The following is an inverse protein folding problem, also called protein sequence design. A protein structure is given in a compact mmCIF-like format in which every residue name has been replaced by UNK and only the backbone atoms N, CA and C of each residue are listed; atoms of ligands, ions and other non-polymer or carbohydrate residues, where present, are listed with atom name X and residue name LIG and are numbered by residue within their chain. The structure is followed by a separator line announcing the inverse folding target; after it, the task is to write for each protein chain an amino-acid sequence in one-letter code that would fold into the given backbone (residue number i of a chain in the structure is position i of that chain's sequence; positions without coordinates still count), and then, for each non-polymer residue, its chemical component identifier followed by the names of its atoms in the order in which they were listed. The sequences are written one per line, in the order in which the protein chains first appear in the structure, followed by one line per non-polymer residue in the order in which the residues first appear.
data_IF_660193961651
#
_entry.id   IF_660193961651
#
_cell.length_a   1.000
_cell.length_b   1.000
_cell.length_c   1.000
_cell.angle_alpha   90.00
_cell.angle_beta   90.00
_cell.angle_gamma   90.00
#
_symmetry.space_group_name_H-M   'P 1'
#
loop_
_entity.id
_entity.type
_entity.pdbx_description
1 polymer ?
#
# COMPACT_ATOMS: atom_id res chain seq x y z
N UNK A 1 0.15 -33.12 -50.27
CA UNK A 1 0.81 -33.71 -49.82
C UNK A 1 0.96 -32.41 -48.73
N UNK A 2 0.54 -31.65 -47.85
CA UNK A 2 0.58 -30.36 -47.51
C UNK A 2 1.85 -30.73 -45.99
N UNK A 3 3.12 -30.27 -46.03
CA UNK A 3 4.21 -30.81 -44.95
C UNK A 3 4.01 -29.75 -43.84
N UNK A 4 3.27 -30.41 -42.84
CA UNK A 4 2.73 -29.77 -41.48
C UNK A 4 4.72 -29.10 -41.02
N UNK A 5 4.99 -28.37 -41.11
CA UNK A 5 6.16 -27.80 -40.45
C UNK A 5 6.06 -27.65 -38.82
N UNK A 6 6.08 -28.92 -38.23
CA UNK A 6 6.12 -28.92 -36.34
C UNK A 6 7.38 -27.82 -36.41
N UNK A 7 6.90 -26.95 -35.87
CA UNK A 7 7.67 -26.06 -34.85
C UNK A 7 8.06 -26.43 -33.85
N UNK A 8 9.23 -27.79 -33.87
CA UNK A 8 10.00 -27.92 -32.33
C UNK A 8 10.59 -27.28 -31.61
N UNK A 9 9.80 -26.36 -30.64
CA UNK A 9 10.33 -25.57 -29.61
C UNK A 9 11.77 -26.37 -29.14
N UNK A 10 12.84 -25.67 -29.60
CA UNK A 10 14.00 -26.18 -28.92
C UNK A 10 14.01 -25.80 -27.70
N UNK A 11 14.56 -27.15 -26.57
CA UNK A 11 14.69 -26.74 -25.16
C UNK A 11 15.88 -25.75 -25.08
N UNK A 12 16.07 -25.59 -24.42
CA UNK A 12 16.75 -24.58 -23.79
C UNK A 12 17.17 -24.23 -21.75
N UNK A 13 17.75 -24.90 -21.74
CA UNK A 13 18.62 -25.24 -20.17
C UNK A 13 19.08 -24.38 -19.65
N UNK A 14 19.40 -23.79 -18.77
CA UNK A 14 19.84 -22.27 -18.03
C UNK A 14 20.44 -23.27 -16.63
N UNK A 15 21.76 -23.36 -16.54
CA UNK A 15 22.59 -24.05 -15.49
C UNK A 15 22.20 -22.45 -14.08
N UNK A 16 21.62 -22.73 -12.96
CA UNK A 16 21.88 -21.99 -11.63
C UNK A 16 23.40 -21.01 -11.66
N UNK A 17 24.09 -21.95 -11.74
CA UNK A 17 25.04 -21.31 -11.94
C UNK A 17 26.04 -20.10 -12.81
N UNK A 18 25.04 -19.90 -13.94
CA UNK A 18 25.21 -18.96 -14.89
C UNK A 18 24.24 -17.93 -14.68
N UNK A 19 23.23 -18.00 -13.82
CA UNK A 19 22.65 -16.72 -13.46
C UNK A 19 22.90 -15.99 -12.29
N UNK A 20 23.09 -14.48 -12.70
CA UNK A 20 23.65 -13.27 -11.93
C UNK A 20 22.61 -13.29 -10.56
N UNK A 21 23.17 -13.37 -9.51
CA UNK A 21 22.43 -13.16 -8.11
C UNK A 21 22.14 -10.92 -8.46
N UNK A 22 20.33 -11.09 -8.35
CA UNK A 22 20.42 -9.46 -8.46
C UNK A 22 19.38 -9.29 -7.11
N UNK A 23 19.24 -8.53 -6.40
CA UNK A 23 18.95 -7.98 -5.36
C UNK A 23 17.45 -7.08 -5.77
N UNK A 24 16.13 -7.47 -5.44
CA UNK A 24 14.84 -6.71 -5.59
C UNK A 24 14.97 -5.09 -5.36
N UNK A 25 14.43 -4.75 -6.48
CA UNK A 25 14.44 -3.45 -6.33
C UNK A 25 13.42 -2.95 -5.98
N UNK A 26 12.89 -2.02 -5.03
CA UNK A 26 11.43 -1.54 -4.42
C UNK A 26 11.02 -0.09 -4.94
N UNK A 27 9.99 0.36 -5.02
CA UNK A 27 9.35 1.45 -5.15
C UNK A 27 8.88 2.10 -3.81
N UNK A 28 8.59 1.60 -3.11
CA UNK A 28 8.20 1.09 -1.93
C UNK A 28 8.23 0.21 -0.82
N UNK A 29 9.55 0.27 0.08
CA UNK A 29 9.85 -0.87 0.90
C UNK A 29 9.15 -0.82 2.05
N UNK A 30 8.56 -2.08 2.14
CA UNK A 30 8.41 -3.40 1.65
C UNK A 30 7.55 -3.76 0.80
N UNK A 31 6.31 -2.56 0.20
CA UNK A 31 5.07 -3.15 -0.37
C UNK A 31 4.98 -3.18 -1.68
N UNK A 32 5.65 -2.22 -2.51
CA UNK A 32 5.74 -2.18 -3.98
C UNK A 32 7.03 -2.49 -5.12
N UNK A 33 6.93 -3.48 -5.46
CA UNK A 33 8.73 -3.90 -5.80
C UNK A 33 8.61 -3.26 -7.57
N UNK A 34 9.54 -3.06 -7.62
CA UNK A 34 9.97 -2.90 -9.37
C UNK A 34 10.21 -3.92 -10.00
N UNK A 35 9.39 -4.44 -11.58
CA UNK A 35 9.68 -5.44 -12.35
C UNK A 35 8.48 -6.43 -11.54
N UNK A 36 7.60 -5.88 -11.02
CA UNK A 36 6.68 -6.99 -10.31
C UNK A 36 5.14 -6.65 -10.24
N UNK A 37 4.24 -7.38 -10.06
CA UNK A 37 2.97 -6.93 -10.02
C UNK A 37 2.65 -6.89 -8.23
N UNK A 38 1.75 -5.85 -7.87
CA UNK A 38 1.37 -5.31 -7.09
C UNK A 38 -0.20 -5.24 -7.23
N UNK A 39 -0.89 -6.10 -6.01
CA UNK A 39 -2.39 -5.67 -6.24
C UNK A 39 -3.16 -5.10 -5.19
N UNK A 40 -3.85 -3.92 -5.16
CA UNK A 40 -4.54 -3.38 -4.62
C UNK A 40 -5.46 -3.29 -4.52
N UNK A 41 -6.19 -3.96 -3.05
CA UNK A 41 -7.66 -3.97 -2.90
C UNK A 41 -8.25 -3.77 -2.22
N UNK A 42 -9.79 -3.55 -1.83
CA UNK A 42 -10.82 -3.02 -1.40
C UNK A 42 -11.62 -2.80 -1.16
N UNK A 43 -13.52 -2.36 -0.87
CA UNK A 43 -14.35 -2.22 -0.48
C UNK A 43 -14.83 -1.12 -1.79
N UNK A 44 -15.63 -1.08 -2.63
CA UNK A 44 -15.97 0.44 -3.48
C UNK A 44 -15.93 1.50 -2.55
N UNK A 45 -15.30 2.71 -2.72
CA UNK A 45 -15.07 3.53 -1.69
C UNK A 45 -13.95 3.63 -0.18
N UNK A 46 -13.26 2.97 -0.74
CA UNK A 46 -12.56 2.46 0.46
C UNK A 46 -10.73 3.16 0.38
N UNK A 47 -10.98 4.38 -1.13
CA UNK A 47 -10.12 5.42 -1.23
C UNK A 47 -8.97 4.83 -2.19
N UNK A 48 -9.37 3.46 -2.36
CA UNK A 48 -8.13 2.98 -3.33
C UNK A 48 -7.31 3.98 -4.21
N UNK A 49 -8.47 4.20 -5.55
CA UNK A 49 -7.71 5.47 -6.27
C UNK A 49 -6.87 6.64 -6.33
N UNK A 50 -7.53 7.32 -4.90
CA UNK A 50 -7.12 8.69 -4.10
C UNK A 50 -5.88 7.97 -3.43
N UNK A 51 -5.77 6.91 -2.52
CA UNK A 51 -4.46 6.28 -2.77
C UNK A 51 -3.45 6.24 -3.97
N UNK A 52 -3.53 5.88 -4.94
CA UNK A 52 -2.85 5.57 -6.32
C UNK A 52 -3.02 6.84 -6.31
N UNK A 53 -3.58 7.81 -6.69
CA UNK A 53 -3.07 8.97 -7.45
C UNK A 53 -2.43 9.92 -6.64
N UNK A 54 -2.22 9.76 -5.25
CA UNK A 54 -1.34 10.28 -4.05
C UNK A 54 -0.14 10.15 -4.21
N UNK A 55 -0.07 8.39 -4.51
CA UNK A 55 1.19 7.81 -4.76
C UNK A 55 1.66 8.42 -6.15
N UNK A 56 1.01 8.39 -7.06
CA UNK A 56 1.54 9.10 -8.53
C UNK A 56 1.64 10.54 -8.38
N UNK A 57 1.29 11.22 -7.75
CA UNK A 57 1.39 12.71 -7.21
C UNK A 57 3.03 12.94 -7.03
N UNK A 58 3.50 12.06 -6.00
CA UNK A 58 4.29 12.40 -5.08
C UNK A 58 5.64 11.18 -5.85
N UNK A 59 5.30 10.20 -6.23
CA UNK A 59 6.45 10.00 -7.49
C UNK A 59 6.97 10.74 -8.86
N UNK A 60 6.00 11.21 -9.11
CA UNK A 60 6.20 12.44 -10.40
C UNK A 60 7.24 13.36 -9.64
N UNK A 61 7.15 13.79 -8.57
CA UNK A 61 7.90 15.04 -7.80
C UNK A 61 8.93 14.43 -7.39
N UNK A 62 9.32 13.42 -6.94
CA UNK A 62 10.99 12.37 -6.66
C UNK A 62 10.36 12.37 -5.18
N UNK A 63 9.48 12.49 -4.57
CA UNK A 63 8.94 12.46 -3.05
C UNK A 63 8.86 11.00 -2.47
N UNK A 64 9.43 10.75 -1.62
CA UNK A 64 9.10 9.18 -0.49
C UNK A 64 7.59 9.18 -0.73
N UNK A 65 7.38 8.08 -0.37
CA UNK A 65 5.49 7.95 0.02
C UNK A 65 5.56 7.20 1.19
N UNK A 66 6.27 7.54 2.43
CA UNK A 66 6.25 7.69 3.91
C UNK A 66 7.50 8.27 4.32
N UNK A 67 7.42 8.13 5.35
CA UNK A 67 8.12 9.64 5.96
C UNK A 67 9.85 8.40 6.09
N UNK A 68 9.86 7.57 6.13
CA UNK A 68 11.29 6.40 6.23
C UNK A 68 11.76 6.33 4.81
N UNK A 69 11.43 6.95 3.73
CA UNK A 69 11.42 6.82 2.51
C UNK A 69 12.23 8.10 2.08
N UNK A 70 13.88 7.52 1.55
CA UNK A 70 14.27 8.93 1.13
C UNK A 70 13.82 9.41 -0.26
N UNK A 71 13.89 10.64 -0.27
CA UNK A 71 13.71 11.47 -1.74
C UNK A 71 14.23 10.19 -2.70
N UNK A 72 13.39 10.48 -4.31
CA UNK A 72 14.06 9.23 -5.58
C UNK A 72 14.19 10.67 -6.50
N UNK A 73 14.54 10.17 -7.42
CA UNK A 73 14.42 10.70 -8.87
C UNK A 73 12.91 10.95 -9.25
N UNK A 74 12.21 11.78 -9.84
CA UNK A 74 10.63 11.87 -10.27
C UNK A 74 10.41 10.93 -11.64
N UNK A 75 9.73 10.11 -11.32
CA UNK A 75 9.55 8.87 -12.46
C UNK A 75 8.36 9.34 -13.37
N UNK A 76 8.29 8.58 -14.63
CA UNK A 76 7.15 8.99 -15.36
C UNK A 76 6.15 7.46 -14.97
N UNK A 77 4.83 7.93 -14.59
CA UNK A 77 3.69 6.59 -14.59
C UNK A 77 2.72 6.97 -15.73
N UNK A 78 2.06 5.68 -16.07
CA UNK A 78 1.07 5.68 -16.65
C UNK A 78 0.04 5.19 -15.70
N UNK A 79 -1.30 6.16 -15.95
CA UNK A 79 -2.45 5.59 -15.04
C UNK A 79 -3.22 5.71 -15.92
N UNK A 80 -3.93 4.28 -15.88
CA UNK A 80 -4.96 4.09 -16.96
C UNK A 80 -6.06 4.03 -16.07
N UNK A 81 -7.25 4.60 -16.47
CA UNK A 81 -8.57 4.49 -15.72
C UNK A 81 -10.11 4.19 -16.73
N UNK A 82 -10.77 3.53 -16.04
CA UNK A 82 -12.05 3.17 -16.93
C UNK A 82 -13.35 3.62 -16.55
N UNK A 83 -13.27 3.96 -15.29
CA UNK A 83 -14.40 4.29 -14.25
C UNK A 83 -14.28 5.83 -14.22
N UNK A 84 -13.49 6.58 -13.99
CA UNK A 84 -13.01 8.32 -13.66
C UNK A 84 -12.96 8.77 -14.47
N UNK A 85 -13.71 9.99 -15.06
CA UNK A 85 -13.23 10.91 -16.22
C UNK A 85 -11.87 11.58 -15.98
N UNK A 86 -10.83 11.73 -17.09
CA UNK A 86 -9.68 12.41 -16.37
C UNK A 86 -9.87 13.59 -16.50
N UNK A 87 -10.85 14.85 -16.99
CA UNK A 87 -11.24 16.53 -16.55
C UNK A 87 -11.95 16.43 -15.51
N UNK A 88 -12.58 15.73 -15.25
CA UNK A 88 -13.55 16.25 -14.54
C UNK A 88 -13.17 15.20 -12.97
N UNK A 89 -12.50 13.95 -13.22
CA UNK A 89 -12.19 13.50 -11.32
C UNK A 89 -10.73 13.31 -11.44
N UNK A 90 -9.98 12.85 -12.32
CA UNK A 90 -8.72 12.46 -12.12
C UNK A 90 -7.72 13.86 -12.28
N UNK A 91 -7.54 14.72 -13.04
CA UNK A 91 -6.75 16.18 -13.41
C UNK A 91 -7.27 16.75 -11.76
N UNK A 92 -7.98 16.90 -11.42
CA UNK A 92 -8.65 17.79 -10.22
C UNK A 92 -7.69 16.93 -9.03
N UNK A 93 -8.02 15.55 -8.74
CA UNK A 93 -7.19 14.86 -7.72
C UNK A 93 -6.00 15.20 -7.95
N UNK A 94 -5.33 15.08 -8.88
CA UNK A 94 -3.80 15.15 -9.02
C UNK A 94 -3.42 16.45 -8.75
N UNK A 95 -4.16 17.53 -9.13
CA UNK A 95 -3.61 19.10 -9.05
C UNK A 95 -4.17 19.31 -7.21
N UNK A 96 -4.63 18.73 -6.97
CA UNK A 96 -4.99 18.76 -5.22
C UNK A 96 -3.63 18.32 -4.56
N UNK A 97 -3.06 17.20 -4.93
CA UNK A 97 -2.21 16.66 -4.70
C UNK A 97 -0.74 17.16 -5.46
N UNK A 98 -0.59 18.07 -5.52
CA UNK A 98 0.13 18.81 -6.56
C UNK A 98 1.23 17.87 -7.12
N UNK A 99 0.59 17.34 -7.85
CA UNK A 99 1.50 16.21 -8.94
C UNK A 99 2.16 16.95 -9.65
N UNK A 100 2.79 16.39 -10.48
CA UNK A 100 3.76 17.16 -12.00
C UNK A 100 3.26 16.87 -13.09
N UNK A 101 2.17 16.44 -13.56
CA UNK A 101 1.13 16.30 -14.80
C UNK A 101 1.85 15.61 -15.74
N UNK A 102 2.70 16.30 -16.60
CA UNK A 102 3.77 16.14 -17.75
C UNK A 102 4.34 14.49 -17.12
N UNK A 103 4.35 14.14 -16.24
CA UNK A 103 4.95 13.05 -15.90
C UNK A 103 3.98 11.90 -15.81
N UNK A 104 2.56 11.75 -15.60
CA UNK A 104 1.56 11.12 -15.71
C UNK A 104 0.93 11.10 -16.95
N UNK A 105 1.07 9.69 -17.57
CA UNK A 105 0.42 10.06 -19.24
C UNK A 105 -0.76 9.06 -19.47
N UNK A 106 -1.85 8.88 -19.74
CA UNK A 106 -2.81 7.95 -19.90
C UNK A 106 -2.83 7.70 -21.71
N UNK A 107 -2.88 6.50 -21.67
CA UNK A 107 -3.06 5.91 -23.29
C UNK A 107 -4.40 5.94 -23.60
N UNK A 108 -4.48 6.81 -24.90
CA UNK A 108 -6.25 7.22 -25.06
C UNK A 108 -6.73 5.91 -25.88
N UNK A 109 -7.96 6.00 -25.26
CA UNK A 109 -9.18 4.61 -25.41
C UNK A 109 -10.06 5.03 -26.50
N UNK A 110 -9.66 6.17 -26.94
CA UNK A 110 -11.41 7.15 -28.02
C UNK A 110 -11.73 6.04 -28.57
N UNK A 111 -10.72 5.61 -29.62
CA UNK A 111 -10.99 4.61 -30.58
C UNK A 111 -10.80 2.94 -30.80
N UNK A 112 -10.01 2.37 -29.42
CA UNK A 112 -10.07 1.11 -29.47
C UNK A 112 -9.67 1.41 -27.49
N UNK A 113 -10.53 0.53 -27.21
CA UNK A 113 -10.32 0.03 -25.72
C UNK A 113 -9.45 -0.98 -25.40
N UNK A 114 -8.79 -0.87 -24.01
CA UNK A 114 -7.21 -1.40 -23.97
C UNK A 114 -7.67 -2.39 -23.25
N UNK A 115 -6.61 -3.32 -23.10
CA UNK A 115 -6.65 -4.76 -22.89
C UNK A 115 -5.35 -4.84 -21.78
N UNK A 116 -5.19 -5.56 -20.55
CA UNK A 116 -3.92 -6.28 -19.98
C UNK A 116 -3.12 -6.57 -20.87
N UNK A 117 -3.32 -7.13 -22.49
CA UNK A 117 -2.72 -7.83 -23.28
C UNK A 117 -2.18 -7.22 -24.29
N UNK A 118 -2.41 -5.78 -24.15
CA UNK A 118 -2.20 -4.80 -25.77
C UNK A 118 -0.98 -4.62 -25.77
N UNK A 119 -0.58 -4.54 -27.09
CA UNK A 119 1.00 -4.35 -26.98
C UNK A 119 1.33 -2.51 -26.85
N UNK A 120 -0.20 -1.68 -27.15
CA UNK A 120 0.16 -0.42 -27.01
C UNK A 120 0.54 -0.18 -25.57
N UNK A 121 0.62 -1.01 -24.08
CA UNK A 121 1.07 -1.11 -22.52
C UNK A 121 2.57 -1.36 -22.98
N UNK A 122 3.41 -1.67 -23.75
CA UNK A 122 4.32 -2.11 -23.85
C UNK A 122 5.19 -0.68 -24.67
N UNK A 123 4.58 -0.17 -26.33
CA UNK A 123 4.95 0.62 -26.21
C UNK A 123 4.79 2.21 -25.31
N UNK A 124 3.83 2.17 -24.60
CA UNK A 124 3.67 3.59 -24.34
C UNK A 124 4.69 3.46 -22.38
N UNK A 125 5.15 2.19 -21.85
CA UNK A 125 6.02 2.08 -21.07
C UNK A 125 7.58 2.87 -22.02
N UNK A 126 7.54 1.77 -23.52
CA UNK A 126 8.81 2.22 -23.83
C UNK A 126 9.35 3.51 -24.68
N UNK A 127 8.13 4.43 -24.70
CA UNK A 127 8.06 5.37 -25.24
C UNK A 127 8.43 6.65 -24.35
N UNK A 128 7.96 6.17 -22.84
CA UNK A 128 7.95 7.53 -21.98
C UNK A 128 8.66 6.99 -20.76
N UNK A 129 9.31 6.05 -21.13
CA UNK A 129 10.40 5.50 -19.84
C UNK A 129 9.73 5.15 -18.23
N UNK A 130 8.28 4.98 -18.22
CA UNK A 130 7.41 4.89 -17.25
C UNK A 130 8.18 3.66 -16.23
N UNK A 131 8.12 3.80 -15.12
CA UNK A 131 8.41 2.87 -14.43
C UNK A 131 7.25 2.50 -13.50
N UNK A 132 6.23 3.13 -13.29
CA UNK A 132 4.89 2.58 -12.92
C UNK A 132 3.63 2.70 -14.30
N UNK A 133 3.17 1.41 -14.29
CA UNK A 133 1.79 1.49 -14.53
C UNK A 133 0.44 0.85 -13.75
N UNK A 134 -0.27 1.72 -13.34
CA UNK A 134 -1.21 1.68 -12.95
C UNK A 134 -2.53 1.39 -13.83
N UNK A 135 -3.38 0.46 -13.65
CA UNK A 135 -4.71 -0.04 -13.85
C UNK A 135 -5.83 -0.14 -12.72
N UNK A 136 -7.00 1.05 -12.95
CA UNK A 136 -7.90 1.52 -12.07
C UNK A 136 -9.34 1.28 -13.11
N UNK A 137 -9.79 0.41 -12.71
CA UNK A 137 -9.84 -0.79 -12.03
C UNK A 137 -9.12 -2.02 -12.61
N UNK A 138 -8.63 -3.10 -12.97
CA UNK A 138 -8.15 -3.92 -13.12
C UNK A 138 -9.02 -4.59 -13.71
N UNK A 139 -10.53 -4.90 -13.44
CA UNK A 139 -11.77 -5.49 -14.22
C UNK A 139 -12.12 -4.92 -15.48
N UNK A 140 -11.72 -3.52 -15.78
CA UNK A 140 -12.14 -2.50 -16.87
C UNK A 140 -11.15 -3.53 -17.98
N UNK A 141 -9.95 -4.15 -17.96
CA UNK A 141 -8.97 -4.44 -18.68
C UNK A 141 -8.80 -5.82 -18.92
N UNK A 142 -9.84 -6.85 -18.65
CA UNK A 142 -9.79 -8.33 -18.43
C UNK A 142 -10.39 -8.70 -20.39
N UNK A 143 -10.85 -8.19 -20.89
CA UNK A 143 -11.48 -7.24 -22.48
C UNK A 143 -12.98 -8.53 -22.40
N UNK A 144 -13.66 -7.96 -23.54
CA UNK A 144 -14.91 -7.97 -23.45
C UNK A 144 -15.26 -9.48 -23.49
N UNK A 145 -14.90 -10.88 -23.95
CA UNK A 145 -14.83 -12.42 -23.98
C UNK A 145 -14.83 -13.12 -22.82
N UNK A 146 -13.87 -12.38 -21.79
CA UNK A 146 -13.37 -13.30 -20.71
C UNK A 146 -14.00 -12.74 -19.44
N UNK A 147 -14.21 -14.44 -19.04
CA UNK A 147 -14.52 -14.20 -17.53
C UNK A 147 -13.56 -15.03 -16.40
N UNK A 148 -13.49 -13.52 -15.60
CA UNK A 148 -12.62 -14.04 -14.35
C UNK A 148 -12.60 -14.83 -13.86
N UNK A 149 -13.30 -16.26 -13.90
CA UNK A 149 -13.51 -17.40 -13.37
C UNK A 149 -12.86 -18.17 -14.17
N UNK A 150 -12.38 -17.77 -15.06
CA UNK A 150 -11.49 -19.11 -15.82
C UNK A 150 -9.91 -19.04 -15.47
N UNK A 151 -9.84 -19.18 -15.01
CA UNK A 151 -8.41 -19.84 -14.19
C UNK A 151 -7.32 -19.70 -14.97
N UNK A 152 -7.43 -19.99 -16.32
CA UNK A 152 -6.31 -20.47 -17.12
C UNK A 152 -6.06 -18.68 -18.42
N UNK A 153 -6.83 -18.28 -18.38
CA UNK A 153 -6.85 -16.99 -19.27
C UNK A 153 -6.61 -15.83 -18.14
N UNK A 154 -6.89 -16.10 -17.13
CA UNK A 154 -6.52 -14.95 -15.66
C UNK A 154 -4.73 -15.16 -15.74
N UNK A 155 -4.20 -16.62 -15.77
CA UNK A 155 -3.02 -16.75 -15.57
C UNK A 155 -2.57 -16.15 -16.92
N UNK A 156 -2.71 -16.42 -18.00
CA UNK A 156 -1.66 -16.29 -19.19
C UNK A 156 -1.41 -14.60 -19.10
N UNK A 157 -2.41 -13.68 -19.12
CA UNK A 157 -2.63 -12.41 -18.92
C UNK A 157 -2.01 -11.99 -18.30
N UNK A 158 -2.04 -12.60 -16.72
CA UNK A 158 -1.25 -12.18 -15.67
C UNK A 158 0.45 -12.49 -15.90
N UNK A 159 0.78 -13.61 -16.57
CA UNK A 159 2.01 -13.59 -17.16
C UNK A 159 2.65 -12.86 -17.85
N UNK A 160 1.95 -12.57 -19.23
CA UNK A 160 2.54 -11.11 -19.59
C UNK A 160 2.49 -10.19 -19.42
N UNK A 161 1.93 -9.44 -18.43
CA UNK A 161 2.42 -8.25 -17.52
C UNK A 161 3.54 -8.64 -16.63
N UNK A 162 3.57 -10.04 -15.77
CA UNK A 162 4.73 -10.16 -15.16
C UNK A 162 6.01 -9.63 -15.83
N UNK A 163 5.96 -10.66 -17.52
CA UNK A 163 7.36 -10.32 -18.23
C UNK A 163 7.64 -9.32 -18.35
N UNK A 164 6.43 -8.08 -18.78
CA UNK A 164 6.85 -6.79 -19.22
C UNK A 164 7.15 -6.08 -18.07
N UNK A 165 6.61 -6.12 -16.95
CA UNK A 165 7.00 -5.76 -15.60
C UNK A 165 8.51 -6.15 -15.31
N UNK A 166 8.98 -7.40 -15.23
CA UNK A 166 10.84 -7.38 -15.71
C UNK A 166 11.18 -7.10 -16.44
N UNK A 167 10.88 -7.11 -17.78
CA UNK A 167 11.78 -6.44 -18.70
C UNK A 167 12.09 -5.24 -18.99
N UNK A 168 11.02 -4.17 -18.33
CA UNK A 168 11.41 -3.03 -18.07
C UNK A 168 11.36 -2.19 -17.43
N UNK A 169 11.46 -2.82 -15.87
CA UNK A 169 11.87 -2.79 -14.46
C UNK A 169 10.97 -1.67 -13.57
N UNK A 170 9.47 -1.74 -14.39
CA UNK A 170 8.05 -1.19 -14.29
C UNK A 170 7.27 -2.07 -13.23
N UNK A 171 7.07 -1.06 -12.34
CA UNK A 171 6.07 -1.59 -10.74
C UNK A 171 4.85 -1.20 -11.37
N UNK A 172 3.97 -2.18 -11.69
CA UNK A 172 2.98 -2.41 -12.27
C UNK A 172 1.89 -2.96 -11.16
N UNK A 173 1.03 -1.82 -10.86
CA UNK A 173 -0.27 -1.75 -9.93
C UNK A 173 -1.22 -2.01 -10.31
N UNK A 174 -2.23 -3.16 -9.77
CA UNK A 174 -3.47 -3.75 -9.89
C UNK A 174 -4.35 -3.33 -9.06
N UNK A 175 -5.28 -2.54 -9.31
CA UNK A 175 -6.35 -1.80 -8.63
C UNK A 175 -7.61 -2.66 -9.00
N UNK A 176 -8.25 -3.48 -7.51
CA UNK A 176 -9.16 -4.20 -7.44
C UNK A 176 -10.27 -4.28 -6.37
N UNK A 177 -11.32 -4.36 -6.77
CA UNK A 177 -13.21 -4.48 -6.14
C UNK A 177 -12.61 -5.76 -5.62
N UNK A 178 -13.10 -5.78 -3.93
CA UNK A 178 -13.46 -7.01 -3.29
C UNK A 178 -14.68 -7.98 -3.87
N UNK A 179 -14.69 -9.07 -3.71
CA UNK A 179 -16.24 -9.66 -3.49
C UNK A 179 -16.38 -9.66 -2.60
N UNK A 180 -18.01 -9.57 -2.49
CA UNK A 180 -18.59 -9.72 -0.97
C UNK A 180 -19.14 -10.71 -0.96
N UNK A 181 -18.64 -11.68 -1.15
CA UNK A 181 -18.28 -13.63 -0.47
C UNK A 181 -18.16 -13.16 0.74
N UNK A 182 -19.12 -13.38 1.70
CA UNK A 182 -19.09 -13.71 3.28
C UNK A 182 -18.42 -14.88 3.22
N UNK A 183 -17.36 -14.75 4.48
CA UNK A 183 -16.77 -16.10 5.30
C UNK A 183 -15.50 -16.31 4.77
N UNK A 184 -14.63 -16.07 4.43
CA UNK A 184 -13.24 -16.28 3.69
C UNK A 184 -12.37 -15.61 4.50
N UNK A 185 -11.17 -15.98 4.62
CA UNK A 185 -9.86 -15.23 4.85
C UNK A 185 -9.91 -14.37 4.15
N UNK A 186 -8.81 -12.90 4.91
CA UNK A 186 -8.64 -11.89 4.02
C UNK A 186 -8.10 -11.78 2.61
N UNK A 187 -7.18 -12.69 2.68
CA UNK A 187 -6.46 -13.57 1.18
C UNK A 187 -7.64 -14.03 0.03
N UNK A 188 -8.90 -14.44 0.39
CA UNK A 188 -9.58 -14.68 -0.23
C UNK A 188 -10.78 -14.11 -0.77
N UNK A 189 -11.01 -13.20 -0.21
CA UNK A 189 -11.94 -11.90 -0.87
C UNK A 189 -11.73 -11.55 -1.82
N UNK A 190 -9.95 -11.61 -2.73
CA UNK A 190 -9.84 -10.66 -3.68
C UNK A 190 -10.68 -11.19 -4.99
N UNK A 191 -10.04 -10.31 -6.09
CA UNK A 191 -10.36 -10.35 -7.04
C UNK A 191 -11.26 -11.23 -7.72
N UNK A 192 -11.96 -11.57 -7.52
CA UNK A 192 -12.70 -13.22 -8.24
C UNK A 192 -12.05 -14.42 -9.10
N UNK A 193 -10.65 -14.21 -9.14
CA UNK A 193 -9.96 -15.48 -9.30
C UNK A 193 -8.41 -15.24 -8.26
N UNK A 194 -8.72 -16.39 -7.66
CA UNK A 194 -7.56 -16.72 -6.86
C UNK A 194 -5.95 -17.09 -7.80
N UNK A 195 -6.13 -16.88 -9.05
CA UNK A 195 -4.44 -16.83 -10.19
C UNK A 195 -4.65 -15.00 -9.93
N UNK A 196 -5.25 -14.18 -10.13
CA UNK A 196 -4.20 -12.43 -10.10
C UNK A 196 -3.41 -12.85 -8.55
N UNK A 197 -4.50 -13.21 -7.70
CA UNK A 197 -3.48 -13.24 -6.15
C UNK A 197 -2.35 -14.35 -5.91
N UNK A 198 -2.55 -14.99 -6.67
CA UNK A 198 -1.32 -16.04 -6.69
C UNK A 198 -0.25 -15.75 -7.35
N UNK A 199 -0.48 -14.85 -9.09
CA UNK A 199 0.50 -14.57 -9.49
C UNK A 199 1.78 -12.81 -8.85
N UNK A 200 0.95 -12.00 -8.35
CA UNK A 200 1.37 -10.97 -7.45
C UNK A 200 2.20 -11.15 -6.68
N UNK A 201 3.23 -10.45 -6.47
CA UNK A 201 4.37 -11.11 -5.41
C UNK A 201 3.85 -9.65 -3.94
N UNK A 202 3.43 -8.90 -3.88
CA UNK A 202 2.46 -8.31 -2.84
C UNK A 202 1.65 -7.89 -3.47
N UNK A 203 0.54 -8.17 -2.02
CA UNK A 203 -1.09 -7.16 -2.35
C UNK A 203 -1.15 -6.70 -1.20
N UNK A 204 -1.66 -5.46 -1.50
CA UNK A 204 -1.92 -4.83 -0.06
C UNK A 204 -3.86 -4.21 -0.54
N UNK A 205 -4.38 -4.18 1.58
CA UNK A 205 -5.81 -4.22 1.46
C UNK A 205 -5.79 -2.84 1.99
N UNK A 206 -6.46 -1.91 1.05
CA UNK A 206 -7.42 -0.49 1.66
C UNK A 206 -8.82 -0.75 2.35
N UNK A 207 -8.77 -0.71 3.50
CA UNK A 207 -10.25 -0.35 3.87
C UNK A 207 -10.04 0.81 4.53
N UNK A 208 -11.48 1.12 5.45
CA UNK A 208 -11.82 2.04 6.19
C UNK A 208 -11.45 1.32 7.92
N UNK A 209 -11.58 1.96 8.49
CA UNK A 209 -11.43 2.27 9.91
C UNK A 209 -12.49 2.57 10.98
N UNK A 210 -12.72 1.65 11.25
CA UNK A 210 -13.88 1.46 12.53
C UNK A 210 -14.15 2.20 13.85
N UNK A 211 -14.98 3.15 13.45
CA UNK A 211 -14.91 4.38 14.86
C UNK A 211 -14.20 5.38 14.35
N UNK A 212 -13.72 5.57 12.67
CA UNK A 212 -12.53 6.48 12.45
C UNK A 212 -12.93 6.56 10.79
N UNK A 213 -14.02 7.96 10.69
CA UNK A 213 -14.68 7.95 9.54
C UNK A 213 -14.10 8.29 8.35
N UNK A 214 -12.97 8.93 8.38
CA UNK A 214 -12.00 9.40 7.75
C UNK A 214 -10.55 8.95 7.33
N UNK A 215 -10.64 8.30 8.40
CA UNK A 215 -9.21 7.28 8.11
C UNK A 215 -9.27 6.06 7.40
N UNK A 216 -8.25 5.39 6.45
CA UNK A 216 -7.88 4.50 5.90
C UNK A 216 -6.95 3.77 6.49
N UNK A 217 -6.89 2.37 6.01
CA UNK A 217 -5.49 1.49 6.55
C UNK A 217 -5.31 0.98 5.15
N UNK A 218 -3.97 0.89 4.85
CA UNK A 218 -3.32 0.39 4.19
C UNK A 218 -2.56 -1.55 4.74
N UNK A 219 -2.69 -2.74 4.33
CA UNK A 219 -2.24 -3.38 5.31
C UNK A 219 -1.74 -4.60 4.48
N UNK A 220 -0.44 -4.88 4.23
CA UNK A 220 -0.45 -5.99 3.77
C UNK A 220 -0.29 -6.96 4.10
N UNK A 221 -1.28 -8.10 2.92
CA UNK A 221 -1.69 -9.29 3.23
C UNK A 221 -1.08 -10.28 2.37
N UNK A 222 -0.10 -10.27 1.39
CA UNK A 222 0.82 -11.02 0.76
C UNK A 222 2.17 -10.31 0.41
N UNK A 223 3.36 -10.75 1.18
CA UNK A 223 4.64 -10.36 0.31
C UNK A 223 5.31 -11.76 -0.08
N UNK A 224 6.07 -12.27 -1.46
CA UNK A 224 7.16 -13.09 -1.85
C UNK A 224 8.17 -12.56 -1.56
N UNK A 225 8.62 -11.75 -1.50
CA UNK A 225 9.97 -10.63 -1.66
C UNK A 225 10.48 -10.27 -0.38
N UNK A 226 10.52 -10.30 0.86
CA UNK A 226 10.25 -9.72 2.19
C UNK A 226 9.67 -10.12 3.06
N UNK A 227 9.83 -9.66 4.39
CA UNK A 227 9.02 -9.66 5.74
C UNK A 227 7.81 -8.27 4.80
N UNK A 228 6.52 -8.66 5.69
CA UNK A 228 5.83 -7.76 6.03
C UNK A 228 5.75 -6.30 6.29
N UNK A 229 5.52 -5.17 6.18
CA UNK A 229 5.65 -3.90 6.78
C UNK A 229 4.76 -3.77 7.20
N UNK A 230 5.19 -2.67 8.31
CA UNK A 230 4.12 -2.14 9.61
C UNK A 230 2.64 -1.52 8.55
N UNK A 231 1.52 -1.51 8.90
CA UNK A 231 0.57 -1.22 8.55
C UNK A 231 0.56 0.01 8.35
N UNK A 232 -0.41 0.77 7.59
CA UNK A 232 0.06 2.39 7.07
C UNK A 232 -1.10 2.92 7.49
N UNK A 233 -1.49 4.21 7.81
CA UNK A 233 -3.02 5.03 7.46
C UNK A 233 -2.88 5.62 6.79
N UNK A 234 -4.11 6.13 6.08
CA UNK A 234 -3.34 7.88 5.86
C UNK A 234 -5.25 8.55 5.99
N UNK A 235 -5.43 9.66 6.01
CA UNK A 235 -6.69 10.12 6.25
C UNK A 235 -7.01 10.90 5.29
N UNK A 236 -8.49 10.86 4.45
CA UNK A 236 -9.30 11.48 3.38
C UNK A 236 -10.07 12.42 3.99
N UNK A 237 -10.15 13.78 3.70
CA UNK A 237 -10.84 14.72 4.23
C UNK A 237 -11.24 15.90 2.46
N UNK A 238 -11.97 16.64 2.98
CA UNK A 238 -12.71 18.00 2.05
C UNK A 238 -11.44 18.51 1.17
N UNK A 239 -10.78 18.54 2.29
CA UNK A 239 -9.49 19.15 1.74
C UNK A 239 -8.25 18.15 1.04
N UNK A 240 -8.52 17.10 0.76
CA UNK A 240 -7.71 15.95 0.27
C UNK A 240 -6.81 14.74 1.06
N UNK A 241 -6.25 14.10 1.18
CA UNK A 241 -4.96 13.21 1.55
C UNK A 241 -4.26 13.56 2.08
N UNK A 242 -3.99 13.33 3.60
CA UNK A 242 -3.21 12.73 4.56
C UNK A 242 -2.51 11.61 4.81
N UNK A 243 -1.28 11.67 5.12
CA UNK A 243 -0.23 10.60 5.31
C UNK A 243 -0.43 10.92 6.91
N UNK A 244 -1.28 9.32 7.79
CA UNK A 244 -1.03 9.47 9.38
C UNK A 244 0.72 8.62 9.73
N UNK A 245 0.87 7.92 8.39
CA UNK A 245 2.20 6.91 8.77
C UNK A 245 1.72 5.64 9.14
N UNK A 246 2.44 4.53 9.98
CA UNK A 246 2.27 3.76 10.78
C UNK A 246 1.48 3.42 11.73
N UNK A 247 0.29 2.39 11.39
CA UNK A 247 -0.64 2.35 12.02
C UNK A 247 -1.28 1.14 12.48
N UNK A 248 -1.17 0.88 14.30
CA UNK A 248 -1.57 -0.61 14.39
C UNK A 248 -2.63 -1.37 14.29
N UNK A 249 -2.98 -2.17 12.86
CA UNK A 249 -4.38 -3.06 12.69
C UNK A 249 -3.73 -3.70 11.56
N UNK A 250 -5.08 -4.58 11.86
CA UNK A 250 -4.51 -6.31 10.98
C UNK A 250 -5.55 -6.42 9.59
N UNK A 251 -5.34 -7.26 8.85
CA UNK A 251 -6.62 -6.73 7.73
C UNK A 251 -7.84 -7.62 8.26
N UNK A 252 -7.42 -8.58 9.21
CA UNK A 252 -8.97 -9.09 10.00
C UNK A 252 -10.21 -8.01 10.65
N UNK A 253 -9.25 -6.83 11.23
CA UNK A 253 -9.61 -6.15 11.99
C UNK A 253 -10.16 -4.97 11.11
N UNK A 254 -9.44 -4.65 9.66
CA UNK A 254 -10.15 -3.60 8.61
C UNK A 254 -11.76 -4.36 8.03
N UNK A 255 -11.13 -5.84 7.36
CA UNK A 255 -12.46 -6.54 7.11
C UNK A 255 -13.45 -6.91 7.78
N UNK A 256 -13.30 -6.68 9.29
CA UNK A 256 -14.53 -7.32 10.45
C UNK A 256 -15.30 -6.27 10.42
N UNK A 257 -14.70 -5.14 10.42
CA UNK A 257 -15.47 -3.51 10.74
C UNK A 257 -15.08 -3.49 12.67
N UNK A 258 -14.02 -4.03 12.90
CA UNK A 258 -13.70 -4.35 14.01
C UNK A 258 -12.88 -2.95 14.57
N UNK A 259 -12.84 -2.09 15.29
CA UNK A 259 -12.32 -0.80 15.78
C UNK A 259 -10.83 -1.78 16.13
N UNK A 260 -9.56 -1.34 15.82
CA UNK A 260 -8.26 -1.88 16.20
C UNK A 260 -8.58 -1.87 17.77
N UNK A 261 -7.98 -2.88 18.40
CA UNK A 261 -7.68 -2.90 19.15
C UNK A 261 -6.70 -1.96 19.84
N UNK A 262 -7.01 -0.84 20.74
CA UNK A 262 -6.39 0.07 20.65
C UNK A 262 -5.03 -0.55 22.10
N UNK A 263 -4.07 -0.36 21.15
CA UNK A 263 -2.46 -0.80 21.99
C UNK A 263 -2.71 0.18 22.85
N UNK A 264 -3.14 -0.52 24.68
CA UNK A 264 -2.75 0.64 25.22
C UNK A 264 -1.42 0.69 25.70
N UNK A 265 -0.53 -0.29 25.74
CA UNK A 265 0.60 -0.02 25.68
C UNK A 265 1.56 1.39 24.95
N UNK A 266 0.63 1.42 23.50
CA UNK A 266 1.73 2.16 22.83
C UNK A 266 0.93 3.87 22.96
N UNK A 267 -0.65 3.68 23.22
CA UNK A 267 -0.83 4.65 23.97
C UNK A 267 -0.97 5.25 24.80
N UNK A 268 -0.54 4.27 25.72
CA UNK A 268 -0.08 5.10 26.94
C UNK A 268 1.78 5.60 27.12
N UNK A 269 2.67 4.96 26.64
CA UNK A 269 3.76 5.61 25.59
C UNK A 269 3.59 6.68 24.94
N UNK A 270 2.66 6.99 24.32
CA UNK A 270 2.18 8.36 23.56
C UNK A 270 1.78 9.32 24.28
N UNK A 271 0.98 9.15 25.40
CA UNK A 271 0.86 9.60 26.15
C UNK A 271 2.25 10.51 27.51
N UNK A 272 3.22 9.75 27.16
CA UNK A 272 3.90 9.72 28.33
C UNK A 272 5.38 10.67 27.61
N UNK A 273 5.03 10.44 26.22
CA UNK A 273 5.75 11.44 25.41
C UNK A 273 5.48 12.97 24.84
N UNK A 274 4.13 12.70 25.14
CA UNK A 274 3.88 14.20 25.15
C UNK A 274 3.45 14.97 26.22
N UNK A 275 3.87 14.28 26.99
CA UNK A 275 3.82 15.11 28.60
C UNK A 275 5.31 15.24 28.73
N UNK A 276 6.07 14.88 28.23
CA UNK A 276 7.86 14.98 28.21
C UNK A 276 8.27 16.61 27.14
N UNK A 277 7.22 16.43 26.54
CA UNK A 277 7.05 18.22 25.38
C UNK A 277 6.84 18.83 26.12
N UNK A 278 6.20 19.17 26.97
CA UNK A 278 5.93 19.82 28.30
C UNK A 278 6.09 19.80 29.27
N UNK A 279 6.78 19.07 29.87
CA UNK A 279 7.20 18.75 31.55
C UNK A 279 8.54 17.48 31.81
N UNK A 280 9.31 18.17 32.22
CA UNK A 280 10.44 17.49 32.76
C UNK A 280 10.39 16.27 33.46
N UNK A 281 9.57 16.63 34.41
CA UNK A 281 9.02 15.39 36.04
C UNK A 281 7.18 16.18 36.20
N UNK A 282 7.14 15.25 36.32
CA UNK A 282 5.16 15.18 36.51
C UNK A 282 5.06 14.39 37.58
N UNK A 283 4.10 14.51 38.63
CA UNK A 283 3.36 13.80 40.00
C UNK A 283 2.81 12.49 39.56
N UNK A 284 3.42 10.98 39.91
CA UNK A 284 3.23 9.91 39.10
C UNK A 284 1.22 9.75 39.68
N UNK A 285 0.43 10.81 40.27
CA UNK A 285 -0.57 10.65 40.39
C UNK A 285 -1.36 11.08 39.14
N UNK A 286 -1.33 12.40 38.76
CA UNK A 286 -2.15 13.06 37.67
C UNK A 286 -1.29 11.74 36.67
N UNK A 287 -0.06 11.65 36.38
CA UNK A 287 -0.31 10.71 34.98
C UNK A 287 -1.15 9.68 35.26
N UNK A 288 -1.41 8.96 37.10
CA UNK A 288 -2.33 7.89 36.69
C UNK A 288 -3.86 7.79 36.25
N UNK A 289 -4.07 9.67 36.36
CA UNK A 289 -5.57 10.22 36.62
C UNK A 289 -5.49 10.11 34.70
N UNK A 290 -4.46 10.46 34.38
CA UNK A 290 -4.72 10.39 32.71
C UNK A 290 -4.98 9.44 32.27
N UNK A 291 -4.51 8.88 32.77
CA UNK A 291 -4.15 7.25 32.45
C UNK A 291 -5.45 6.51 32.19
N UNK A 292 -6.14 6.97 33.65
CA UNK A 292 -7.54 6.38 33.60
C UNK A 292 -8.48 7.30 32.57
N UNK A 293 -8.49 7.98 32.33
CA UNK A 293 -9.10 8.99 31.16
C UNK A 293 -9.14 8.26 30.12
N UNK A 294 -7.94 8.01 29.52
CA UNK A 294 -7.54 7.06 28.70
C UNK A 294 -8.19 5.77 28.63
N UNK A 295 -8.86 4.86 29.68
CA UNK A 295 -8.79 3.79 29.79
C UNK A 295 -7.66 2.63 29.94
N UNK A 296 -6.62 3.20 30.17
CA UNK A 296 -4.87 2.57 30.46
C UNK A 296 -4.80 2.08 32.15
N UNK A 297 -4.84 0.69 31.73
CA UNK A 297 -4.78 0.20 32.66
C UNK A 297 -3.19 0.66 33.55
N UNK A 298 -3.02 0.45 35.05
CA UNK A 298 -1.90 1.15 36.34
C UNK A 298 -0.89 -0.12 35.85
N UNK A 299 -1.09 -1.29 35.23
CA UNK A 299 -0.12 -2.57 34.93
C UNK A 299 0.80 -2.55 33.23
N UNK A 300 -0.20 -1.63 32.42
CA UNK A 300 0.39 -1.39 31.48
C UNK A 300 0.98 -0.09 30.82
N UNK A 301 0.46 1.30 31.96
CA UNK A 301 1.23 2.52 32.33
C UNK A 301 2.76 2.48 32.58
N UNK A 302 2.63 1.12 34.04
CA UNK A 302 4.16 1.11 34.47
C UNK A 302 4.99 0.27 33.18
N UNK A 303 4.19 -1.10 32.86
CA UNK A 303 5.11 -1.52 31.54
C UNK A 303 5.49 -0.42 30.40
N UNK A 304 5.03 0.59 30.33
CA UNK A 304 5.36 1.71 29.05
C UNK A 304 6.14 2.72 29.69
N UNK A 305 6.08 3.09 31.14
CA UNK A 305 7.52 3.80 31.87
C UNK A 305 8.47 3.04 31.86
N UNK A 306 8.41 1.68 31.99
CA UNK A 306 10.11 0.52 32.16
C UNK A 306 10.20 0.73 30.75
N UNK A 307 9.16 0.56 29.59
CA UNK A 307 9.95 0.35 28.00
C UNK A 307 10.91 1.80 27.72
N UNK A 308 10.08 2.98 28.28
CA UNK A 308 10.44 4.20 27.91
C UNK A 308 12.02 4.42 29.04
N UNK A 309 12.29 3.61 29.77
CA UNK A 309 13.12 4.05 30.86
C UNK A 309 12.92 5.10 31.81
N UNK A 310 11.86 5.57 32.13
CA UNK A 310 11.41 6.56 32.73
C UNK A 310 11.70 6.44 34.24
N UNK A 311 12.47 6.94 35.17
CA UNK A 311 13.17 6.86 36.44
C UNK A 311 11.79 7.48 37.16
N UNK A 312 11.84 6.69 38.50
CA UNK A 312 10.88 7.59 39.56
C UNK A 312 11.44 8.15 40.45
N UNK A 313 11.39 9.42 41.05
CA UNK A 313 11.88 9.87 42.12
C UNK A 313 11.10 10.27 43.40
N UNK A 314 11.28 10.36 44.64
CA UNK A 314 10.16 10.88 45.43
C UNK A 314 11.04 12.35 46.15
N UNK A 315 10.30 12.84 46.11
CA UNK A 315 10.10 14.73 46.61
C UNK A 315 9.19 14.86 47.42
N UNK A 316 9.56 15.20 48.89
CA UNK A 316 8.89 15.14 50.36
C UNK A 316 7.77 13.74 50.28
N UNK A 317 6.82 13.89 49.63
CA UNK A 317 5.77 12.78 50.19
C UNK A 317 5.11 12.55 48.69
N UNK A 318 5.51 12.90 47.84
CA UNK A 318 4.86 12.85 46.50
C UNK A 318 6.12 11.99 45.89
N UNK A 319 5.28 10.94 44.60
CA UNK A 319 6.29 10.62 43.79
C UNK A 319 6.24 11.20 42.21
N UNK A 320 7.21 11.24 41.71
CA UNK A 320 7.61 11.76 40.34
C UNK A 320 8.07 11.25 39.55
N UNK A 321 7.73 11.14 38.02
CA UNK A 321 8.27 10.43 37.05
C UNK A 321 9.46 11.71 36.43
N UNK A 322 10.57 11.11 36.32
CA UNK A 322 10.94 12.14 35.32
C UNK A 322 10.96 11.82 33.38
N UNK A 323 10.79 12.35 32.82
CA UNK A 323 10.33 11.79 31.53
C UNK A 323 11.48 13.08 30.77
N UNK A 324 12.97 13.59 31.16
CA UNK A 324 14.04 14.31 30.59
C UNK A 324 14.21 12.87 29.02
N UNK A 325 14.48 11.79 29.69
CA UNK A 325 14.96 11.08 28.74
C UNK A 325 14.18 10.37 27.58
N UNK A 326 12.67 10.64 27.29
CA UNK A 326 11.74 10.57 26.49
C UNK A 326 11.42 11.32 25.24
N UNK A 327 12.03 12.78 25.90
CA UNK A 327 12.31 13.81 24.28
C UNK A 327 12.33 13.23 23.32
N UNK A 328 12.17 13.48 21.97
CA UNK A 328 12.84 13.26 20.99
C UNK A 328 14.57 13.70 21.15
N UNK A 329 15.21 13.49 19.97
CA UNK A 329 16.43 14.00 20.38
C UNK A 329 16.97 14.70 19.09
#
# INVERSE_FOLDING_TARGET
MEQRNENKTELKMIKMSDVQFQTVDWLWYPFIPYGKLTIIQGDPGDGKTTLVLNIAARLSKGEGLDNDMKVTEPVNIIYQTAEDGLADTVKPRLELAEAVCERIMVIDETEKSLSMIDERLETAIKQTGARVLILDPIQAYLGGTMDMNRANEARDMTKRLSLLAEKYKCAILLIGHMNKAGGNKAAYRGMGSIDFFAVARSVLLVGRIEGEPDLRAVVQIKNNLAAFGHSKAFRLTETGFEWIGDYEITADEVLGGIAPKVNKLEQAKKMLRELAETSNSVQSSEIFDMAEELNISKRTLENAKKELGIKARRIGNFWYWDLDKVKPA
#
